data_IF_819474431540
#
_entry.id   IF_819474431540
#
_cell.length_a   1.000
_cell.length_b   1.000
_cell.length_c   1.000
_cell.angle_alpha   90.00
_cell.angle_beta   90.00
_cell.angle_gamma   90.00
#
_symmetry.space_group_name_H-M   'P 1'
#
loop_
_entity.id
_entity.type
_entity.pdbx_description
1 polymer ?
#
# COMPACT_ATOMS: atom_id res chain seq x y z
N UNK A 1 -36.50 54.71 45.60
CA UNK A 1 -36.71 55.75 44.72
C UNK A 1 -36.67 54.53 43.20
N UNK A 2 -37.92 54.87 42.80
CA UNK A 2 -37.57 54.82 41.33
C UNK A 2 -36.85 53.68 39.89
N UNK A 3 -37.29 52.40 39.74
CA UNK A 3 -37.99 52.18 38.44
C UNK A 3 -37.34 51.95 37.44
N UNK A 4 -36.81 50.88 36.52
CA UNK A 4 -36.75 51.23 34.66
C UNK A 4 -36.06 49.64 35.30
N UNK A 5 -37.12 48.55 34.30
CA UNK A 5 -38.03 48.84 32.73
C UNK A 5 -37.28 48.82 31.74
N UNK A 6 -36.81 47.71 31.33
CA UNK A 6 -36.89 47.10 29.81
C UNK A 6 -37.19 46.10 29.86
N UNK A 7 -38.38 45.25 28.94
CA UNK A 7 -39.22 45.45 27.91
C UNK A 7 -38.60 44.83 26.63
N UNK A 8 -38.96 43.43 26.39
CA UNK A 8 -39.67 43.18 24.93
C UNK A 8 -38.64 43.25 23.71
N UNK A 9 -38.10 41.93 23.60
CA UNK A 9 -38.03 41.39 22.04
C UNK A 9 -38.68 39.73 22.09
N UNK A 10 -39.86 39.50 21.87
CA UNK A 10 -40.29 38.71 20.38
C UNK A 10 -39.91 38.00 20.04
N UNK A 11 -39.69 36.16 20.41
CA UNK A 11 -39.72 35.20 19.20
C UNK A 11 -40.98 34.60 19.22
N UNK A 12 -41.87 35.17 18.37
CA UNK A 12 -43.46 34.47 17.64
C UNK A 12 -43.32 32.92 17.42
N UNK A 13 -44.01 32.32 17.84
CA UNK A 13 -44.83 31.14 17.40
C UNK A 13 -45.76 31.39 15.75
N UNK A 14 -45.01 31.00 14.88
CA UNK A 14 -45.88 30.76 13.62
C UNK A 14 -46.26 29.38 13.26
N UNK A 15 -47.42 29.54 13.74
CA UNK A 15 -48.39 28.13 13.38
C UNK A 15 -48.07 27.93 12.03
N UNK A 16 -47.70 26.46 11.03
CA UNK A 16 -48.24 25.96 9.98
C UNK A 16 -49.33 25.15 9.93
N UNK A 17 -50.27 25.64 9.72
CA UNK A 17 -51.52 24.95 9.61
C UNK A 17 -51.25 24.16 8.14
N UNK A 18 -51.61 22.72 7.76
CA UNK A 18 -51.86 21.65 7.19
C UNK A 18 -53.14 21.79 6.25
N UNK A 19 -53.17 22.32 5.05
CA UNK A 19 -54.28 21.90 4.20
C UNK A 19 -54.18 21.58 3.05
N UNK A 20 -54.14 19.91 2.72
CA UNK A 20 -54.94 19.59 2.20
C UNK A 20 -55.12 19.92 0.21
N UNK A 21 -54.07 18.99 -0.32
CA UNK A 21 -54.64 18.11 -1.62
C UNK A 21 -53.65 18.31 -2.83
N UNK A 22 -53.73 16.86 -2.89
CA UNK A 22 -53.83 16.09 -4.09
C UNK A 22 -52.65 14.99 -4.12
N UNK A 23 -53.86 13.82 -3.92
CA UNK A 23 -53.58 12.44 -4.73
C UNK A 23 -52.76 11.62 -5.21
N UNK A 24 -52.67 10.82 -4.39
CA UNK A 24 -52.00 9.16 -4.67
C UNK A 24 -53.08 8.31 -4.07
N UNK A 25 -53.50 7.43 -5.24
CA UNK A 25 -54.32 6.44 -4.99
C UNK A 25 -53.62 5.71 -6.45
N UNK A 26 -52.26 4.62 -6.48
CA UNK A 26 -52.93 3.21 -6.91
C UNK A 26 -51.96 2.53 -6.27
N UNK A 27 -52.76 1.95 -6.09
CA UNK A 27 -52.51 -0.02 -5.47
C UNK A 27 -51.59 -1.20 -5.84
N UNK A 28 -50.80 -1.45 -5.60
CA UNK A 28 -50.23 -2.78 -6.00
C UNK A 28 -50.22 -3.44 -7.39
N UNK A 29 -48.45 -4.10 -7.46
CA UNK A 29 -48.57 -5.23 -7.21
C UNK A 29 -47.23 -5.10 -7.89
N UNK A 30 -46.63 -6.62 -6.97
CA UNK A 30 -45.06 -7.30 -7.22
C UNK A 30 -44.94 -7.82 -8.55
N UNK A 31 -44.11 -7.42 -9.32
CA UNK A 31 -43.02 -8.58 -9.42
C UNK A 31 -41.95 -8.64 -9.09
N UNK A 32 -40.97 -9.78 -9.19
CA UNK A 32 -39.71 -10.69 -8.41
C UNK A 32 -39.12 -10.28 -9.71
N UNK A 33 -37.76 -9.46 -9.24
CA UNK A 33 -36.47 -10.23 -10.10
C UNK A 33 -35.62 -9.48 -9.56
N UNK A 34 -35.10 -9.98 -8.35
CA UNK A 34 -33.79 -9.76 -7.50
C UNK A 34 -32.67 -9.75 -8.62
N UNK A 35 -31.82 -8.45 -8.54
CA UNK A 35 -30.49 -8.21 -9.00
C UNK A 35 -29.64 -7.72 -8.00
N UNK A 36 -28.67 -8.93 -7.31
CA UNK A 36 -27.65 -8.15 -6.25
C UNK A 36 -27.03 -7.25 -6.52
N UNK A 37 -27.13 -6.13 -6.32
CA UNK A 37 -25.92 -4.67 -6.69
C UNK A 37 -24.57 -5.43 -5.92
N UNK A 38 -23.87 -5.90 -7.21
CA UNK A 38 -22.72 -6.09 -6.90
C UNK A 38 -21.76 -5.32 -6.52
N UNK A 39 -21.17 -5.10 -5.19
CA UNK A 39 -20.22 -4.10 -4.27
C UNK A 39 -18.80 -4.08 -5.03
N UNK A 40 -18.64 -3.34 -5.80
CA UNK A 40 -16.94 -3.42 -6.48
C UNK A 40 -16.22 -2.67 -5.45
N UNK A 41 -15.13 -2.48 -5.40
CA UNK A 41 -14.23 -2.15 -4.25
C UNK A 41 -12.71 -1.40 -4.80
N UNK A 42 -12.37 -0.43 -4.45
CA UNK A 42 -10.98 -0.48 -5.31
C UNK A 42 -9.98 -1.56 -4.22
N UNK A 43 -9.07 -2.32 -5.33
CA UNK A 43 -7.57 -3.27 -4.91
C UNK A 43 -7.02 -2.85 -4.01
N UNK A 44 -6.63 -1.69 -4.06
CA UNK A 44 -6.00 -0.95 -2.79
C UNK A 44 -6.60 0.18 -1.32
N UNK A 45 -8.01 0.19 -1.94
CA UNK A 45 -8.66 1.22 -1.13
C UNK A 45 -10.34 0.30 -0.70
N UNK A 46 -9.82 -0.55 -0.29
CA UNK A 46 -11.21 -1.98 0.11
C UNK A 46 -12.45 -0.81 0.63
N UNK A 47 -12.39 0.06 1.24
CA UNK A 47 -13.14 1.35 2.19
C UNK A 47 -13.95 2.27 0.49
N UNK A 48 -13.07 2.24 -0.15
CA UNK A 48 -13.54 2.77 -1.62
C UNK A 48 -14.41 2.09 -2.36
N UNK A 49 -15.75 2.00 -2.54
CA UNK A 49 -16.94 0.89 -3.48
C UNK A 49 -17.60 1.85 -3.77
N UNK A 50 -17.83 1.37 -5.29
CA UNK A 50 -18.83 2.05 -6.38
C UNK A 50 -19.13 0.81 -7.40
N UNK A 51 -19.41 1.43 -8.53
CA UNK A 51 -19.70 0.66 -10.03
C UNK A 51 -18.70 -0.25 -10.08
N UNK A 52 -18.83 -1.56 -10.56
CA UNK A 52 -17.77 -1.87 -11.93
C UNK A 52 -16.98 -1.06 -12.75
N UNK A 53 -15.66 -0.62 -12.78
CA UNK A 53 -15.54 -0.01 -14.13
C UNK A 53 -15.27 1.64 -13.90
N UNK A 54 -15.75 1.68 -12.56
CA UNK A 54 -15.59 3.01 -11.87
C UNK A 54 -13.53 3.32 -11.51
N UNK A 55 -13.19 4.76 -11.41
CA UNK A 55 -11.70 5.07 -11.82
C UNK A 55 -12.04 5.56 -10.19
N UNK A 56 -11.38 4.74 -9.12
CA UNK A 56 -10.68 5.04 -7.99
C UNK A 56 -10.54 6.48 -7.89
N UNK A 57 -11.34 7.67 -6.90
CA UNK A 57 -10.65 9.07 -6.65
C UNK A 57 -9.43 9.24 -5.94
N UNK A 58 -9.20 8.04 -4.97
CA UNK A 58 -8.09 7.89 -4.20
C UNK A 58 -6.73 7.84 -5.12
N UNK A 59 -6.61 6.98 -6.00
CA UNK A 59 -5.72 6.51 -6.74
C UNK A 59 -5.80 6.11 -8.11
N UNK A 60 -6.59 6.68 -8.67
CA UNK A 60 -7.17 6.24 -10.03
C UNK A 60 -7.39 5.22 -11.04
N UNK A 61 -7.47 3.70 -10.21
CA UNK A 61 -7.79 2.64 -10.30
C UNK A 61 -8.75 1.93 -10.57
N UNK A 62 -9.18 1.28 -11.31
CA UNK A 62 -10.29 0.68 -11.44
C UNK A 62 -11.10 -0.11 -10.71
N UNK A 63 -12.44 0.11 -10.20
CA UNK A 63 -12.79 -0.82 -9.01
C UNK A 63 -13.18 -1.77 -9.51
N UNK A 64 -12.97 -3.00 -8.74
CA UNK A 64 -13.17 -4.72 -9.11
C UNK A 64 -13.92 -5.22 -7.98
N UNK A 65 -14.14 -6.89 -8.53
CA UNK A 65 -15.23 -7.46 -7.20
C UNK A 65 -13.74 -7.56 -6.28
N UNK A 66 -14.97 -7.69 -5.23
CA UNK A 66 -14.63 -8.37 -3.78
C UNK A 66 -14.05 -9.14 -3.47
N UNK A 67 -12.84 -9.94 -3.72
CA UNK A 67 -12.47 -11.78 -3.48
C UNK A 67 -13.34 -12.07 -2.40
N UNK A 68 -14.07 -12.93 -2.43
CA UNK A 68 -14.68 -13.73 -1.01
C UNK A 68 -13.17 -14.50 -0.62
N UNK A 69 -13.31 -14.32 0.50
CA UNK A 69 -11.58 -14.75 1.56
C UNK A 69 -12.23 -16.56 1.80
N UNK A 70 -11.96 -17.53 0.82
CA UNK A 70 -12.08 -18.89 1.27
C UNK A 70 -10.69 -19.38 2.28
N UNK A 71 -11.36 -19.72 2.72
CA UNK A 71 -10.36 -20.19 4.50
C UNK A 71 -10.27 -21.55 4.00
N UNK A 72 -9.00 -22.15 4.22
CA UNK A 72 -8.86 -23.61 3.95
C UNK A 72 -7.67 -23.77 4.93
N UNK A 73 -8.01 -24.49 5.58
CA UNK A 73 -7.19 -25.27 6.68
C UNK A 73 -6.56 -26.86 6.67
N UNK A 74 -5.07 -27.18 6.99
CA UNK A 74 -4.67 -28.15 7.64
C UNK A 74 -4.47 -29.34 6.55
N UNK A 75 -3.85 -30.01 7.27
CA UNK A 75 -2.43 -30.93 6.81
C UNK A 75 -1.11 -30.79 6.17
N UNK A 76 0.56 -30.84 6.97
CA UNK A 76 1.05 -31.56 7.56
C UNK A 76 1.67 -32.55 6.73
N UNK A 77 3.08 -32.11 6.49
CA UNK A 77 4.19 -33.06 7.24
C UNK A 77 4.40 -34.31 6.29
N UNK A 78 5.31 -34.69 5.61
CA UNK A 78 6.88 -34.64 5.49
C UNK A 78 8.03 -35.14 4.45
N UNK A 79 9.38 -35.83 4.52
CA UNK A 79 10.55 -34.80 4.28
C UNK A 79 11.02 -35.60 3.15
N UNK A 80 12.04 -34.89 2.48
CA UNK A 80 13.21 -35.41 2.23
C UNK A 80 14.67 -34.62 1.88
N UNK A 81 15.56 -35.49 2.19
CA UNK A 81 17.13 -34.25 2.26
C UNK A 81 17.83 -34.36 1.04
N UNK A 82 18.39 -33.24 1.39
CA UNK A 82 20.10 -32.54 1.40
C UNK A 82 20.84 -33.38 -0.12
N UNK A 83 21.41 -32.57 -0.93
CA UNK A 83 22.93 -32.83 -1.42
C UNK A 83 23.31 -32.16 -2.34
N UNK A 84 23.54 -30.63 -2.58
CA UNK A 84 24.95 -30.19 -2.90
C UNK A 84 25.45 -30.81 -4.72
N UNK A 85 26.06 -29.88 -5.14
CA UNK A 85 27.53 -29.43 -5.69
C UNK A 85 27.37 -28.94 -7.31
N UNK A 86 28.11 -27.68 -7.45
CA UNK A 86 28.52 -26.99 -8.65
C UNK A 86 28.73 -27.86 -10.05
N UNK A 87 28.44 -26.44 -10.43
CA UNK A 87 29.48 -26.11 -12.14
C UNK A 87 29.02 -26.80 -13.35
N UNK A 88 28.75 -26.06 -14.43
CA UNK A 88 29.80 -25.76 -15.46
C UNK A 88 29.07 -24.64 -16.65
N UNK A 89 29.42 -24.12 -17.23
CA UNK A 89 29.25 -23.14 -18.20
C UNK A 89 28.21 -23.90 -19.31
N UNK A 90 27.58 -23.26 -20.40
CA UNK A 90 27.42 -23.24 -21.81
C UNK A 90 26.99 -21.34 -22.39
N UNK A 91 27.31 -20.63 -22.43
CA UNK A 91 27.10 -20.05 -23.76
C UNK A 91 26.15 -19.52 -23.94
N UNK A 92 25.48 -18.48 -24.05
CA UNK A 92 24.29 -17.63 -25.09
C UNK A 92 25.02 -16.06 -25.49
N UNK A 93 25.56 -15.88 -26.81
CA UNK A 93 25.92 -14.69 -27.30
C UNK A 93 24.89 -13.65 -27.24
N UNK A 94 25.01 -12.53 -26.80
CA UNK A 94 24.87 -11.11 -27.56
C UNK A 94 23.43 -10.47 -27.15
N UNK A 95 23.38 -9.68 -25.95
CA UNK A 95 22.66 -8.50 -26.16
C UNK A 95 23.21 -7.00 -25.17
N UNK A 96 23.09 -6.14 -26.12
CA UNK A 96 23.46 -5.02 -25.80
C UNK A 96 23.23 -4.54 -24.59
N UNK A 97 24.36 -4.45 -23.35
CA UNK A 97 23.79 -4.22 -22.25
C UNK A 97 23.31 -3.13 -21.86
N UNK A 98 22.10 -2.27 -22.30
CA UNK A 98 21.41 -1.12 -21.74
C UNK A 98 21.54 -1.94 -20.35
N UNK A 99 22.69 -0.64 -19.37
CA UNK A 99 22.83 -0.73 -18.04
C UNK A 99 21.08 -0.88 -17.56
N UNK A 100 20.92 -1.82 -16.38
CA UNK A 100 20.09 -1.85 -15.62
C UNK A 100 19.52 -0.51 -15.03
N UNK A 101 18.58 -0.33 -15.27
CA UNK A 101 17.82 0.89 -14.49
C UNK A 101 17.81 0.68 -12.84
N UNK A 102 18.95 1.63 -12.50
CA UNK A 102 19.03 1.72 -10.86
C UNK A 102 17.87 1.51 -10.02
N UNK A 103 16.58 0.59 -10.11
CA UNK A 103 15.81 0.21 -9.52
C UNK A 103 15.53 -1.28 -8.99
N UNK A 104 16.58 -1.44 -9.71
CA UNK A 104 16.89 -3.28 -9.09
C UNK A 104 17.57 -3.14 -8.31
N UNK A 105 18.56 -2.48 -7.94
CA UNK A 105 19.85 -2.07 -7.02
C UNK A 105 18.90 -1.33 -5.28
N UNK A 106 17.97 -0.62 -5.87
CA UNK A 106 17.30 -0.22 -4.95
C UNK A 106 16.30 -0.83 -4.01
N UNK A 107 15.57 -1.38 -5.01
CA UNK A 107 14.87 -2.50 -4.48
C UNK A 107 15.73 -3.69 -3.78
N UNK A 108 16.52 -3.87 -4.04
CA UNK A 108 17.58 -4.89 -3.10
C UNK A 108 17.89 -4.71 -1.99
N UNK A 109 17.98 -3.18 -1.84
CA UNK A 109 18.50 -2.64 -0.92
C UNK A 109 17.49 -2.24 0.05
N UNK A 110 16.21 -1.98 0.06
CA UNK A 110 15.02 -1.92 0.61
C UNK A 110 14.43 -3.14 0.83
N UNK A 111 14.54 -4.39 0.73
CA UNK A 111 14.45 -5.83 0.87
C UNK A 111 15.13 -6.01 2.11
N UNK A 112 16.66 -5.63 2.35
CA UNK A 112 17.42 -5.84 3.37
C UNK A 112 16.88 -5.03 4.42
N UNK A 113 16.27 -3.77 4.40
CA UNK A 113 15.73 -2.96 5.70
C UNK A 113 14.05 -3.82 5.77
N UNK A 114 13.49 -4.51 5.22
CA UNK A 114 12.07 -4.86 5.38
C UNK A 114 12.68 -6.13 5.89
N UNK A 115 13.39 -6.97 5.32
CA UNK A 115 14.20 -7.92 6.22
C UNK A 115 14.49 -7.87 7.20
N UNK A 116 14.99 -6.98 7.87
CA UNK A 116 15.77 -6.75 9.58
C UNK A 116 14.27 -6.10 10.03
N UNK A 117 13.40 -5.60 9.62
CA UNK A 117 12.14 -5.23 10.49
C UNK A 117 11.12 -6.43 10.80
N UNK A 118 11.22 -7.26 9.95
CA UNK A 118 10.55 -8.56 10.45
C UNK A 118 11.31 -9.67 11.43
N UNK A 119 12.84 -9.08 11.82
CA UNK A 119 12.93 -10.18 12.54
C UNK A 119 13.33 -8.96 13.94
N UNK A 120 12.45 -8.02 14.64
CA UNK A 120 12.85 -7.17 14.86
C UNK A 120 14.25 -6.47 15.13
N UNK A 121 14.79 -6.25 14.10
CA UNK A 121 16.19 -5.83 14.39
C UNK A 121 16.68 -4.28 13.74
N UNK A 122 16.25 -3.84 14.99
CA UNK A 122 16.65 -2.58 14.51
C UNK A 122 17.49 -1.78 14.36
N UNK A 123 19.01 -2.30 14.92
CA UNK A 123 20.27 -1.87 14.62
C UNK A 123 20.18 -2.53 12.85
N UNK A 124 19.98 -3.23 12.78
CA UNK A 124 20.53 -4.33 11.18
C UNK A 124 19.81 -3.14 10.16
N UNK A 125 18.41 -2.86 10.43
CA UNK A 125 17.61 -1.79 9.26
C UNK A 125 17.90 -0.47 9.19
N UNK A 126 18.63 -0.32 10.53
CA UNK A 126 19.55 1.40 10.24
C UNK A 126 20.49 1.37 9.66
N UNK A 127 21.33 -0.03 9.44
CA UNK A 127 22.62 -0.13 8.98
C UNK A 127 22.32 -0.53 7.28
N UNK A 128 20.88 -1.29 7.21
CA UNK A 128 20.28 -1.37 6.05
C UNK A 128 20.02 -0.18 4.90
N UNK A 129 19.53 0.80 5.79
CA UNK A 129 19.17 2.11 5.35
C UNK A 129 20.14 2.92 5.07
N UNK A 130 21.21 2.69 5.52
CA UNK A 130 22.61 3.83 5.01
C UNK A 130 23.39 3.18 3.87
N UNK A 131 23.21 1.86 3.73
CA UNK A 131 23.40 1.29 2.09
C UNK A 131 22.58 1.66 1.04
N UNK A 132 21.30 2.10 1.68
CA UNK A 132 20.62 2.35 0.40
C UNK A 132 20.51 3.69 0.24
N UNK A 133 20.47 4.28 1.38
CA UNK A 133 21.13 6.06 0.98
C UNK A 133 22.53 6.13 -0.11
N UNK A 134 23.26 5.29 0.66
CA UNK A 134 24.15 4.90 -0.58
C UNK A 134 24.21 5.25 -2.04
N UNK A 135 23.41 3.83 -2.26
CA UNK A 135 22.37 3.94 -3.78
C UNK A 135 21.74 5.03 -4.12
N UNK A 136 20.98 5.28 -3.54
CA UNK A 136 20.04 6.32 -3.90
C UNK A 136 21.24 7.82 -4.05
N UNK A 137 22.37 7.65 -3.84
CA UNK A 137 23.63 8.86 -3.78
C UNK A 137 23.64 8.79 -5.59
N UNK A 138 24.71 7.38 -5.41
CA UNK A 138 24.83 7.22 -6.70
C UNK A 138 24.38 6.70 -8.33
N UNK A 139 22.63 6.59 -8.08
CA UNK A 139 21.95 6.37 -9.03
C UNK A 139 22.30 7.38 -10.41
N UNK A 140 22.74 6.82 -11.27
CA UNK A 140 22.82 8.06 -12.25
C UNK A 140 21.16 7.95 -13.49
N UNK A 141 20.83 9.02 -13.91
CA UNK A 141 19.92 8.63 -15.03
C UNK A 141 20.14 9.39 -16.37
N UNK A 142 21.46 9.34 -16.67
CA UNK A 142 21.68 9.46 -18.11
C UNK A 142 21.31 8.90 -19.08
N UNK A 143 20.33 7.43 -18.99
CA UNK A 143 19.48 7.04 -20.31
C UNK A 143 17.89 7.64 -19.86
N UNK A 144 17.77 8.05 -19.38
CA UNK A 144 16.47 8.78 -19.21
C UNK A 144 16.15 10.36 -20.37
N UNK A 145 14.88 10.62 -20.57
CA UNK A 145 14.17 11.55 -21.27
C UNK A 145 13.99 12.38 -20.31
N UNK A 146 13.82 14.06 -19.69
CA UNK A 146 14.05 14.71 -19.20
C UNK A 146 12.37 14.76 -18.06
N UNK A 147 11.30 14.29 -18.52
CA UNK A 147 10.24 13.89 -17.85
C UNK A 147 10.70 12.87 -16.98
N UNK A 148 10.91 11.80 -17.32
CA UNK A 148 11.23 10.62 -17.02
C UNK A 148 12.27 10.73 -15.73
N UNK A 149 13.16 11.40 -16.16
CA UNK A 149 14.31 12.76 -14.72
C UNK A 149 13.84 12.78 -13.65
N UNK A 150 12.52 13.79 -14.15
CA UNK A 150 11.66 14.52 -13.06
C UNK A 150 11.32 13.65 -12.37
N UNK A 151 10.56 12.64 -12.62
CA UNK A 151 9.55 11.40 -11.70
C UNK A 151 10.99 10.54 -11.09
N UNK A 152 11.46 10.27 -11.51
CA UNK A 152 12.84 9.54 -10.84
C UNK A 152 13.45 10.42 -9.79
N UNK A 153 13.83 11.61 -9.87
CA UNK A 153 14.62 12.54 -8.73
C UNK A 153 13.62 12.90 -8.18
N UNK A 154 12.05 12.67 -8.11
CA UNK A 154 10.90 12.48 -7.13
C UNK A 154 10.84 11.88 -6.16
N UNK A 155 10.73 10.51 -6.59
CA UNK A 155 10.91 8.77 -5.47
C UNK A 155 12.09 9.35 -4.72
N UNK A 156 13.22 9.64 -5.86
CA UNK A 156 14.82 9.45 -4.76
C UNK A 156 15.14 10.24 -3.92
N UNK A 157 14.03 11.43 -3.99
CA UNK A 157 14.39 12.72 -3.25
C UNK A 157 13.26 12.34 -2.14
N UNK A 158 12.27 11.51 -2.25
CA UNK A 158 11.35 10.97 -0.72
C UNK A 158 12.00 10.01 -0.14
N UNK A 159 12.46 9.06 -0.76
CA UNK A 159 12.55 8.13 -0.94
C UNK A 159 14.51 8.21 0.19
N UNK A 160 15.12 9.39 -0.04
CA UNK A 160 16.39 9.42 0.75
C UNK A 160 16.04 10.35 2.28
N UNK A 161 14.65 10.59 2.30
CA UNK A 161 14.19 11.59 3.48
C UNK A 161 13.90 10.52 4.02
N UNK A 162 13.03 9.49 4.03
CA UNK A 162 12.28 8.38 4.72
C UNK A 162 13.71 7.23 5.18
N UNK A 163 14.54 6.82 4.13
CA UNK A 163 15.84 6.32 4.55
C UNK A 163 16.67 6.56 5.68
N UNK A 164 16.84 8.48 5.61
CA UNK A 164 17.45 8.79 6.28
C UNK A 164 16.81 8.70 8.05
N UNK A 165 15.26 8.32 7.92
CA UNK A 165 14.61 8.70 9.56
C UNK A 165 14.80 6.84 9.76
N UNK A 166 15.43 6.15 9.19
CA UNK A 166 15.38 4.72 9.48
C UNK A 166 16.74 4.55 10.09
N UNK A 167 17.55 5.03 9.18
CA UNK A 167 19.02 4.62 9.28
C UNK A 167 19.78 5.48 10.35
N UNK A 168 19.24 6.57 11.06
CA UNK A 168 19.16 7.42 12.15
C UNK A 168 19.09 7.29 13.56
N UNK A 169 17.66 6.73 13.25
CA UNK A 169 17.51 5.79 14.55
C UNK A 169 16.66 4.05 14.82
N UNK A 170 18.39 3.92 14.84
CA UNK A 170 18.63 2.78 15.63
C UNK A 170 18.62 2.42 16.84
N UNK A 171 17.80 1.22 17.22
CA UNK A 171 16.91 0.95 18.75
C UNK A 171 15.36 1.73 18.38
N UNK A 172 15.09 2.19 17.35
CA UNK A 172 13.68 3.07 17.44
C UNK A 172 13.16 2.25 16.48
N UNK A 173 12.34 1.11 16.96
CA UNK A 173 11.87 0.37 15.72
C UNK A 173 10.52 1.07 15.20
N UNK A 174 10.05 1.59 16.03
CA UNK A 174 8.56 1.90 15.76
C UNK A 174 8.27 3.11 14.63
N UNK A 175 9.57 4.05 15.07
CA UNK A 175 9.90 5.65 14.36
C UNK A 175 10.19 4.88 13.13
N UNK A 176 10.79 3.73 12.92
CA UNK A 176 11.88 2.92 11.61
C UNK A 176 10.67 2.54 10.80
N UNK A 177 9.39 1.64 11.20
CA UNK A 177 8.61 1.30 10.93
C UNK A 177 7.51 2.14 10.13
N UNK A 178 7.30 3.35 10.63
CA UNK A 178 6.32 4.24 10.48
C UNK A 178 7.20 4.93 8.79
N UNK A 179 8.36 5.13 9.10
CA UNK A 179 9.53 5.87 7.95
C UNK A 179 9.38 4.29 6.88
N UNK A 180 10.02 3.04 7.37
CA UNK A 180 9.67 2.31 6.54
C UNK A 180 8.15 2.06 5.67
N UNK A 181 7.23 2.53 6.36
CA UNK A 181 5.65 1.96 5.41
C UNK A 181 5.85 3.28 4.19
N UNK A 182 6.09 4.67 4.67
CA UNK A 182 5.93 5.38 3.65
C UNK A 182 7.19 5.61 2.22
N UNK A 183 8.08 4.76 2.96
CA UNK A 183 9.45 4.22 1.89
C UNK A 183 8.80 3.13 1.34
N UNK A 184 7.83 2.26 1.71
CA UNK A 184 7.47 0.87 0.65
C UNK A 184 6.43 1.96 -0.20
N UNK A 185 5.66 2.53 -0.11
CA UNK A 185 4.95 3.66 -1.01
C UNK A 185 5.79 4.40 -1.92
N UNK A 186 6.98 5.33 -2.35
CA UNK A 186 8.08 5.34 -2.77
C UNK A 186 8.41 4.11 -3.57
N UNK A 187 8.98 3.25 -3.04
CA UNK A 187 9.37 1.82 -3.83
C UNK A 187 8.58 1.35 -4.66
N UNK A 188 7.11 1.38 -3.91
CA UNK A 188 6.01 0.96 -4.99
C UNK A 188 6.06 1.33 -6.14
N UNK A 189 5.67 2.75 -6.00
CA UNK A 189 6.07 4.01 -7.07
C UNK A 189 6.51 3.77 -7.61
N UNK A 190 7.94 3.66 -7.72
CA UNK A 190 9.22 3.40 -8.59
C UNK A 190 9.16 2.43 -9.65
N UNK A 191 8.83 0.69 -8.84
CA UNK A 191 8.67 -0.26 -9.50
C UNK A 191 7.44 -0.18 -10.17
N UNK A 192 6.51 0.16 -10.54
CA UNK A 192 5.05 0.55 -11.28
C UNK A 192 5.89 1.35 -12.56
N UNK A 193 6.35 2.50 -12.12
CA UNK A 193 6.89 3.68 -12.96
C UNK A 193 7.77 3.03 -13.92
N UNK A 194 8.94 2.10 -13.31
CA UNK A 194 10.28 2.12 -14.23
C UNK A 194 10.83 0.84 -14.29
N UNK A 195 10.07 -0.04 -13.42
CA UNK A 195 9.78 -1.63 -13.64
C UNK A 195 10.76 -2.23 -12.63
N UNK A 196 10.87 -3.45 -12.53
CA UNK A 196 11.99 -4.27 -11.67
C UNK A 196 12.34 -5.21 -12.53
N UNK A 197 13.76 -5.89 -12.48
CA UNK A 197 14.07 -7.66 -12.66
C UNK A 197 13.40 -8.85 -12.18
N UNK A 198 13.40 -7.92 -10.88
CA UNK A 198 13.17 -9.06 -9.39
C UNK A 198 11.75 -9.11 -9.55
N UNK A 199 11.68 -11.11 -9.42
CA UNK A 199 10.18 -11.01 -8.98
C UNK A 199 9.63 -10.21 -7.67
N UNK A 200 8.85 -9.75 -7.79
CA UNK A 200 8.64 -9.12 -6.30
C UNK A 200 6.98 -9.09 -6.24
N UNK A 201 6.51 -9.04 -4.71
CA UNK A 201 4.61 -8.98 -4.49
C UNK A 201 4.74 -7.90 -3.70
N UNK A 202 3.23 -7.22 -4.04
CA UNK A 202 2.97 -6.18 -2.41
C UNK A 202 2.40 -6.74 -1.45
N UNK A 203 2.67 -7.03 -0.43
CA UNK A 203 1.31 -7.28 0.95
C UNK A 203 0.56 -6.30 1.15
N UNK A 204 0.02 -6.23 2.05
CA UNK A 204 -1.32 -5.61 3.24
C UNK A 204 -1.16 -6.25 4.62
N UNK A 205 -1.50 -5.25 5.04
CA UNK A 205 -1.77 -5.36 6.85
C UNK A 205 -2.63 -4.18 7.02
N UNK A 206 -3.57 -4.45 7.31
CA UNK A 206 -5.10 -3.73 7.54
C UNK A 206 -5.10 -3.21 8.96
N UNK A 207 -4.20 -3.99 10.00
CA UNK A 207 -3.92 -3.09 10.87
C UNK A 207 -3.24 -2.20 11.66
N UNK A 208 -2.20 -1.96 10.70
CA UNK A 208 -0.60 -1.25 10.41
C UNK A 208 -1.23 0.48 9.56
N UNK A 209 -0.98 1.72 10.21
CA UNK A 209 -1.71 2.81 10.10
C UNK A 209 -2.96 3.19 9.83
N UNK A 210 -3.90 1.95 10.63
CA UNK A 210 -5.26 2.37 10.26
C UNK A 210 -5.92 1.76 9.31
N UNK A 211 -5.07 1.01 8.65
CA UNK A 211 -5.64 0.28 7.05
C UNK A 211 -5.08 1.41 6.28
N UNK A 212 -4.20 2.32 6.10
CA UNK A 212 -4.23 3.41 4.94
C UNK A 212 -3.04 3.04 4.45
N UNK A 213 -1.65 3.12 5.48
CA UNK A 213 -0.42 2.81 5.06
C UNK A 213 0.49 1.37 5.36
N UNK A 214 -0.17 0.45 5.42
CA UNK A 214 0.56 -1.15 5.92
C UNK A 214 0.71 -2.02 4.84
N UNK A 215 1.18 -1.23 3.66
CA UNK A 215 1.56 -1.50 2.44
C UNK A 215 3.06 -1.93 2.39
N UNK A 216 3.36 -3.22 1.44
CA UNK A 216 4.90 -3.35 1.37
C UNK A 216 5.38 -4.01 0.25
N UNK A 217 6.80 -4.04 -0.08
CA UNK A 217 7.00 -4.86 -1.45
C UNK A 217 8.43 -6.05 -0.61
N UNK A 218 7.59 -7.62 -1.57
CA UNK A 218 8.44 -8.80 -1.03
C UNK A 218 8.80 -9.81 -1.88
N UNK A 219 9.62 -10.12 -1.40
CA UNK A 219 10.25 -11.13 -2.39
C UNK A 219 10.25 -12.45 -2.74
N UNK A 220 9.58 -13.09 -1.40
CA UNK A 220 8.29 -13.94 -1.27
C UNK A 220 7.15 -13.95 -1.30
N UNK A 221 6.69 -15.57 -1.53
CA UNK A 221 5.31 -15.39 -1.56
C UNK A 221 4.44 -15.47 -0.03
N UNK A 222 5.63 -15.65 0.84
CA UNK A 222 4.90 -15.83 2.09
C UNK A 222 5.03 -14.41 2.90
N UNK A 223 3.80 -14.43 3.75
CA UNK A 223 3.88 -13.00 3.89
C UNK A 223 4.12 -12.84 5.42
N UNK A 224 5.36 -12.10 5.21
CA UNK A 224 6.33 -11.83 6.45
C UNK A 224 5.82 -10.70 6.71
N UNK A 225 5.45 -9.70 8.19
CA UNK A 225 5.34 -8.68 8.52
C UNK A 225 6.06 -7.68 9.06
N UNK A 226 6.63 -7.25 8.60
CA UNK A 226 7.90 -6.06 9.10
C UNK A 226 7.18 -4.90 10.03
N UNK A 227 6.04 -4.81 9.74
CA UNK A 227 5.16 -3.74 10.47
C UNK A 227 5.02 -3.78 12.15
N UNK A 228 4.85 -5.65 12.34
CA UNK A 228 4.64 -5.78 13.81
C UNK A 228 5.79 -7.32 14.39
N UNK A 229 6.70 -7.44 13.22
CA UNK A 229 7.95 -8.20 13.42
C UNK A 229 7.14 -9.82 14.31
N UNK A 230 7.79 -9.92 14.89
CA UNK A 230 7.67 -11.47 16.05
C UNK A 230 5.98 -11.16 16.79
N UNK A 231 5.93 -9.94 17.07
CA UNK A 231 4.39 -10.14 17.83
C UNK A 231 3.04 -11.00 16.52
N UNK A 232 3.58 -10.07 15.35
CA UNK A 232 2.02 -10.72 14.39
C UNK A 232 2.97 -10.86 13.19
N UNK A 233 4.00 -12.22 13.21
CA UNK A 233 4.43 -11.86 11.75
C UNK A 233 3.83 -12.46 10.62
N UNK A 234 2.89 -12.95 10.75
CA UNK A 234 2.29 -13.69 9.56
C UNK A 234 0.68 -12.44 9.62
N UNK A 235 0.77 -11.45 10.08
CA UNK A 235 -0.65 -10.60 9.91
C UNK A 235 -0.40 -10.05 8.69
N UNK A 236 -1.71 -9.93 7.49
CA UNK A 236 -1.79 -9.05 6.10
C UNK A 236 -2.08 -10.49 5.41
N UNK A 237 -2.11 -9.89 3.98
CA UNK A 237 -2.48 -10.70 3.00
C UNK A 237 -1.39 -10.03 1.78
N UNK A 238 -1.25 -11.29 0.72
CA UNK A 238 -0.73 -10.39 -0.22
C UNK A 238 -1.38 -9.85 -1.69
N UNK A 239 -1.21 -9.34 -1.84
CA UNK A 239 -2.22 -8.31 -2.89
C UNK A 239 -1.85 -8.80 -4.36
N UNK A 240 -0.54 -9.09 -4.79
CA UNK A 240 -0.17 -9.51 -5.72
C UNK A 240 1.18 -9.18 -6.23
N UNK A 241 1.34 -9.82 -7.56
CA UNK A 241 3.08 -9.30 -8.11
C UNK A 241 3.60 -8.11 -8.88
N UNK A 242 4.11 -7.22 -8.53
CA UNK A 242 4.21 -6.34 -8.86
C UNK A 242 5.16 -6.42 -9.97
N UNK A 243 5.03 -5.48 -11.36
CA UNK A 243 5.47 -4.98 -12.38
C UNK A 243 5.49 -3.68 -12.88
#
# INVERSE_FOLDING_TARGET
>A
MKKILFLSLIATFMTVSCNQKNKEESTLNSDKTGKTAELYSCPMHPEVTGTAGSECPECGMELTEKVAQTTAADNEATPVTVANEESSAITATGNVSKTAFPTDAIVSKYLNIKNALTKDDSNRAAAAAKELIATLNGSTTTSLDTKSKNKYNGFVADAKAHVKHIGDNAGKIDHQREYFSLLSQDVFGLIKTFGTKQTVYQDYCPMYGEGKNGYWISETKDVINPYFGSEMLNCGRRIGAVK
#
